data_IF_670738886249
#
_entry.id   IF_670738886249
#
_cell.length_a   1.000
_cell.length_b   1.000
_cell.length_c   1.000
_cell.angle_alpha   90.00
_cell.angle_beta   90.00
_cell.angle_gamma   90.00
#
_symmetry.space_group_name_H-M   'P 1'
#
loop_
_entity.id
_entity.type
_entity.pdbx_description
1 polymer ?
#
# COMPACT_ATOMS: atom_id res chain seq x y z
N UNK A 1 32.16 15.22 -19.99
CA UNK A 1 30.57 15.35 -19.61
C UNK A 1 30.02 14.39 -18.73
N UNK A 2 29.91 15.31 -17.36
CA UNK A 2 30.16 14.03 -16.32
C UNK A 2 28.43 13.56 -16.28
N UNK A 3 28.29 12.16 -15.94
CA UNK A 3 27.20 11.83 -16.09
C UNK A 3 26.77 12.29 -14.72
N UNK A 4 26.15 13.04 -13.93
CA UNK A 4 25.26 13.03 -13.09
C UNK A 4 24.75 11.53 -12.91
N UNK A 5 25.02 10.55 -12.79
CA UNK A 5 24.30 10.19 -11.92
C UNK A 5 23.60 10.41 -10.62
N UNK A 6 22.08 10.71 -11.26
CA UNK A 6 21.09 11.23 -10.35
C UNK A 6 20.61 9.87 -9.11
N UNK A 7 21.71 10.12 -8.40
CA UNK A 7 21.54 8.96 -7.25
C UNK A 7 20.18 9.09 -6.41
N UNK A 8 19.25 8.23 -6.78
CA UNK A 8 18.19 8.07 -5.98
C UNK A 8 17.85 7.98 -4.34
N UNK A 9 17.08 9.48 -4.02
CA UNK A 9 17.88 9.27 -2.93
C UNK A 9 16.22 8.30 -1.97
N UNK A 10 15.62 7.81 -2.60
CA UNK A 10 14.73 7.19 -1.60
C UNK A 10 14.31 5.86 -2.56
N UNK A 11 13.69 4.83 -1.44
CA UNK A 11 13.15 3.17 -2.43
C UNK A 11 11.86 2.99 -1.52
N UNK A 12 11.18 2.56 -2.67
CA UNK A 12 9.86 2.43 -1.75
C UNK A 12 9.69 0.72 -2.26
N UNK A 13 9.08 -0.10 -1.23
CA UNK A 13 9.00 -1.32 -0.95
C UNK A 13 7.96 -2.42 -0.67
N UNK A 14 7.26 -2.79 -1.83
CA UNK A 14 6.11 -3.53 -1.00
C UNK A 14 6.40 -5.21 -1.43
N UNK A 15 5.64 -5.48 -0.03
CA UNK A 15 5.93 -6.85 0.35
C UNK A 15 4.54 -7.74 0.01
N UNK A 16 3.92 -9.27 -0.20
CA UNK A 16 3.58 -9.61 -0.29
C UNK A 16 3.55 -11.48 0.31
N UNK A 17 2.76 -12.09 0.00
CA UNK A 17 3.13 -13.60 0.64
C UNK A 17 3.90 -14.01 -0.26
N UNK A 18 3.55 -13.73 -1.80
CA UNK A 18 4.27 -13.99 -2.94
C UNK A 18 5.57 -13.87 -3.66
N UNK A 19 5.99 -12.85 -2.72
CA UNK A 19 7.27 -11.48 -2.92
C UNK A 19 7.22 -10.33 -2.95
N UNK A 20 7.92 -9.72 -3.46
CA UNK A 20 7.73 -8.04 -3.38
C UNK A 20 8.17 -7.29 -5.03
N UNK A 21 7.94 -6.16 -4.55
CA UNK A 21 7.95 -5.21 -5.90
C UNK A 21 8.70 -3.42 -5.03
N UNK A 22 9.74 -3.34 -6.13
CA UNK A 22 10.04 -2.07 -5.43
C UNK A 22 9.94 -0.56 -6.62
N UNK A 23 10.62 0.50 -6.46
CA UNK A 23 10.98 1.57 -6.88
C UNK A 23 11.74 2.32 -6.17
N UNK A 24 12.43 3.20 -7.30
CA UNK A 24 13.28 4.01 -6.14
C UNK A 24 12.58 5.90 -6.54
N UNK A 25 12.35 6.41 -5.61
CA UNK A 25 12.41 7.80 -5.49
C UNK A 25 13.11 8.82 -5.59
N UNK A 26 12.84 9.42 -6.39
CA UNK A 26 11.53 9.93 -7.13
C UNK A 26 11.20 9.39 -8.44
N UNK A 27 10.20 9.27 -9.00
CA UNK A 27 10.23 8.64 -10.58
C UNK A 27 10.44 7.60 -10.79
N UNK A 28 11.04 6.35 -10.48
CA UNK A 28 11.50 5.25 -10.76
C UNK A 28 10.37 4.17 -11.10
N UNK A 29 10.51 3.58 -12.14
CA UNK A 29 9.34 2.83 -12.70
C UNK A 29 9.11 1.56 -11.48
N UNK A 30 7.96 0.84 -11.37
CA UNK A 30 8.45 -0.25 -10.79
C UNK A 30 9.08 -2.09 -11.53
N UNK A 31 9.47 -2.49 -10.42
CA UNK A 31 10.13 -3.66 -10.54
C UNK A 31 9.86 -4.69 -11.47
N UNK A 32 8.54 -4.52 -11.06
CA UNK A 32 7.56 -5.91 -11.14
C UNK A 32 7.28 -6.36 -10.21
N UNK A 33 6.86 -7.80 -10.07
CA UNK A 33 6.57 -8.64 -8.58
C UNK A 33 7.56 -9.48 -8.88
N UNK A 34 8.72 -10.17 -7.74
CA UNK A 34 10.06 -10.09 -7.69
C UNK A 34 9.73 -11.39 -6.52
N UNK A 35 10.11 -12.69 -6.74
CA UNK A 35 10.43 -13.91 -5.35
C UNK A 35 11.25 -13.37 -4.80
N UNK A 36 11.06 -14.31 -3.43
CA UNK A 36 12.09 -14.05 -2.32
C UNK A 36 13.21 -14.42 -2.28
N UNK A 37 13.70 -15.12 -3.54
CA UNK A 37 14.76 -16.19 -3.95
C UNK A 37 15.83 -15.15 -4.25
N UNK A 38 15.24 -13.81 -5.12
CA UNK A 38 15.89 -12.89 -5.55
C UNK A 38 16.39 -11.78 -4.64
N UNK A 39 16.23 -11.38 -3.24
CA UNK A 39 16.17 -10.48 -2.70
C UNK A 39 17.64 -9.99 -2.29
N UNK A 40 18.82 -11.35 -2.50
CA UNK A 40 20.16 -11.02 -2.06
C UNK A 40 21.10 -10.62 -3.38
N UNK A 41 20.00 -10.75 -4.74
CA UNK A 41 20.70 -10.88 -6.00
C UNK A 41 20.07 -9.36 -6.57
N UNK A 42 19.26 -8.58 -5.90
CA UNK A 42 18.89 -7.31 -6.87
C UNK A 42 19.94 -6.04 -6.34
N UNK A 43 20.54 -5.58 -7.04
CA UNK A 43 21.67 -4.60 -6.93
C UNK A 43 20.97 -3.42 -6.39
N UNK A 44 20.01 -3.07 -6.12
CA UNK A 44 19.32 -1.93 -5.33
C UNK A 44 19.23 -2.14 -4.06
N UNK A 45 19.07 -3.46 -3.15
CA UNK A 45 19.30 -3.50 -1.90
C UNK A 45 20.35 -3.55 -1.37
N UNK A 46 21.74 -3.59 -2.07
CA UNK A 46 22.65 -3.39 -2.00
C UNK A 46 23.54 -1.80 -1.60
N UNK A 47 22.46 -0.66 -1.85
CA UNK A 47 22.97 0.55 -1.94
C UNK A 47 22.24 1.36 -0.38
N UNK A 48 22.51 2.51 -0.06
CA UNK A 48 21.91 3.04 1.00
C UNK A 48 20.65 3.94 0.55
N UNK A 49 20.50 4.53 0.76
CA UNK A 49 18.82 5.30 0.53
C UNK A 49 18.81 6.53 1.69
N UNK A 50 18.28 7.56 1.54
CA UNK A 50 17.78 8.54 2.49
C UNK A 50 16.15 8.75 3.20
N UNK A 51 15.79 7.62 2.34
CA UNK A 51 14.94 6.89 2.83
C UNK A 51 14.05 5.72 2.32
N UNK A 52 13.77 4.91 3.24
CA UNK A 52 13.64 3.56 2.71
C UNK A 52 11.92 3.48 3.43
N UNK A 53 10.82 2.80 2.87
CA UNK A 53 9.56 2.46 3.12
C UNK A 53 9.63 1.19 2.86
N UNK A 54 9.04 0.51 3.25
CA UNK A 54 8.42 -0.90 3.52
C UNK A 54 7.13 -0.92 3.98
N UNK A 55 6.59 -1.65 2.48
CA UNK A 55 4.78 -1.28 3.35
C UNK A 55 4.56 -3.17 2.90
N UNK A 56 3.82 -3.46 3.76
CA UNK A 56 3.32 -4.93 3.87
C UNK A 56 1.55 -5.08 3.15
N UNK A 57 1.18 -5.81 2.27
CA UNK A 57 0.47 -6.17 1.62
C UNK A 57 -1.10 -6.73 2.62
N UNK A 58 -1.21 -6.55 4.17
CA UNK A 58 -1.66 -7.53 4.92
C UNK A 58 -3.12 -7.04 5.13
N UNK A 59 -3.87 -7.81 4.82
CA UNK A 59 -5.53 -7.55 4.90
C UNK A 59 -5.97 -7.37 6.62
N UNK A 60 -4.71 -7.60 7.42
CA UNK A 60 -5.05 -7.78 9.01
C UNK A 60 -5.15 -5.64 9.58
N UNK A 61 -5.50 -5.08 8.59
CA UNK A 61 -6.24 -3.85 9.27
C UNK A 61 -7.53 -3.20 9.67
N UNK A 62 -7.44 -2.45 10.76
CA UNK A 62 -8.22 -1.25 11.05
C UNK A 62 -8.22 -0.01 11.08
N UNK A 63 -9.36 0.97 10.86
CA UNK A 63 -9.30 2.19 10.62
C UNK A 63 -10.56 2.69 11.85
N UNK A 64 -9.58 3.14 13.13
CA UNK A 64 -10.59 3.23 14.29
C UNK A 64 -10.55 5.19 14.01
N UNK A 65 -11.86 5.51 14.21
CA UNK A 65 -11.41 7.02 14.40
C UNK A 65 -10.89 7.52 15.71
N UNK A 66 -9.91 8.67 16.23
CA UNK A 66 -9.05 8.50 17.07
C UNK A 66 -9.77 9.17 18.37
N UNK A 67 -10.57 9.57 18.26
CA UNK A 67 -11.94 9.89 19.56
C UNK A 67 -12.34 8.60 19.82
N UNK A 68 -12.20 7.72 19.54
CA UNK A 68 -12.85 6.33 19.97
C UNK A 68 -12.01 4.96 20.01
N UNK A 69 -10.48 5.78 19.74
CA UNK A 69 -9.68 4.69 19.80
C UNK A 69 -9.26 4.77 21.37
N UNK A 70 -8.48 3.45 22.19
CA UNK A 70 -8.07 3.05 23.13
C UNK A 70 -7.22 1.92 22.76
N UNK A 71 -5.63 2.16 23.66
CA UNK A 71 -4.43 1.13 23.33
C UNK A 71 -4.92 -0.37 24.01
N UNK A 72 -5.65 -0.17 25.09
CA UNK A 72 -5.92 -1.90 25.66
C UNK A 72 -7.30 -2.23 24.62
N UNK A 73 -8.10 -1.79 23.61
CA UNK A 73 -8.76 -2.14 23.20
C UNK A 73 -8.14 -2.96 21.50
N UNK A 74 -7.07 -2.20 21.35
CA UNK A 74 -6.49 -2.10 20.01
C UNK A 74 -6.91 -3.82 19.70
N UNK A 75 -6.63 -4.42 19.98
CA UNK A 75 -6.45 -6.09 19.43
C UNK A 75 -8.47 -6.49 19.27
N UNK A 76 -8.97 -5.70 19.98
CA UNK A 76 -10.60 -6.26 20.46
C UNK A 76 -11.06 -5.40 18.75
N UNK A 77 -10.74 -4.19 18.86
CA UNK A 77 -11.24 -3.08 17.63
C UNK A 77 -10.35 -4.06 15.91
N UNK A 78 -9.39 -4.25 15.85
CA UNK A 78 -9.35 -5.35 15.17
C UNK A 78 -9.89 -6.75 14.80
N UNK A 79 -9.92 -7.30 15.69
CA UNK A 79 -10.64 -8.33 15.71
C UNK A 79 -12.48 -8.44 15.30
N UNK A 80 -12.46 -7.56 15.29
CA UNK A 80 -14.67 -6.48 14.71
C UNK A 80 -14.03 -7.24 13.30
N UNK A 81 -13.12 -6.78 12.60
CA UNK A 81 -13.18 -6.64 11.04
C UNK A 81 -12.91 -7.50 10.70
N UNK A 82 -11.66 -8.59 11.25
CA UNK A 82 -10.73 -9.55 10.09
C UNK A 82 -10.59 -10.75 11.25
N UNK A 83 -10.54 -11.85 10.97
CA UNK A 83 -10.01 -12.90 11.91
C UNK A 83 -9.06 -12.44 12.31
N UNK A 84 -7.97 -12.37 13.28
CA UNK A 84 -6.86 -12.65 13.88
C UNK A 84 -6.10 -13.89 14.76
N UNK A 85 -5.62 -14.12 14.44
CA UNK A 85 -4.84 -15.38 15.41
C UNK A 85 -4.09 -15.46 16.86
N UNK A 86 -4.18 -15.81 17.86
CA UNK A 86 -3.94 -15.68 19.09
C UNK A 86 -2.42 -15.31 18.80
N UNK A 87 -1.39 -15.70 18.14
CA UNK A 87 -0.06 -15.18 18.22
C UNK A 87 -0.20 -14.03 17.07
N UNK A 88 -1.01 -13.91 16.79
CA UNK A 88 -1.10 -12.17 15.79
C UNK A 88 -0.66 -11.02 16.70
N UNK A 89 0.80 -9.80 16.67
CA UNK A 89 0.73 -9.39 16.99
C UNK A 89 -0.02 -7.85 16.52
N UNK A 90 -0.32 -7.35 17.11
CA UNK A 90 -0.89 -5.90 17.04
C UNK A 90 -0.73 -4.51 17.67
N UNK A 91 -0.01 -4.17 16.36
CA UNK A 91 0.13 -2.60 16.75
C UNK A 91 -0.54 -1.61 15.93
N UNK A 92 -0.67 -0.44 16.27
CA UNK A 92 -1.06 0.99 15.71
C UNK A 92 -0.45 2.31 15.85
N UNK A 93 -0.82 3.02 14.79
CA UNK A 93 0.10 3.96 14.28
C UNK A 93 -1.31 5.29 13.98
N UNK A 94 -0.89 6.42 14.41
CA UNK A 94 -1.51 7.53 14.19
C UNK A 94 -1.48 8.29 12.79
N UNK A 95 -2.78 8.32 12.11
CA UNK A 95 -3.44 9.14 10.80
C UNK A 95 -3.76 10.51 10.79
N UNK A 96 -3.36 11.04 11.19
CA UNK A 96 -3.16 12.75 12.34
C UNK A 96 -4.51 13.11 11.27
N UNK A 97 -4.00 13.00 9.76
CA UNK A 97 -4.71 13.71 8.61
C UNK A 97 -5.76 12.76 7.82
N UNK A 98 -6.52 11.84 8.88
CA UNK A 98 -7.51 11.37 8.53
C UNK A 98 -8.20 11.32 10.18
N UNK A 99 -7.62 11.86 11.18
CA UNK A 99 -8.34 11.64 12.48
C UNK A 99 -8.66 10.19 12.90
N UNK A 100 -7.61 9.58 12.41
CA UNK A 100 -7.87 8.21 12.94
C UNK A 100 -6.65 7.27 13.27
N UNK A 101 -6.91 5.74 13.81
CA UNK A 101 -5.73 5.42 14.19
C UNK A 101 -5.98 3.93 13.01
N UNK A 102 -4.74 3.80 12.90
CA UNK A 102 -4.72 2.53 12.07
C UNK A 102 -4.10 1.61 12.84
N UNK A 103 -4.99 0.91 12.98
CA UNK A 103 -4.78 -0.64 13.97
C UNK A 103 -4.45 -2.07 12.89
N UNK A 104 -3.07 -3.00 13.31
CA UNK A 104 -3.01 -3.58 12.74
C UNK A 104 -2.37 -4.74 12.81
N UNK A 105 -2.01 -5.93 12.06
CA UNK A 105 -1.04 -7.14 12.33
C UNK A 105 -0.10 -7.02 11.16
N UNK A 106 1.10 -7.45 11.52
CA UNK A 106 2.14 -7.79 10.18
C UNK A 106 2.17 -9.09 10.16
N UNK A 107 1.87 -9.95 11.04
CA UNK A 107 1.89 -11.36 10.99
C UNK A 107 1.75 -12.23 10.08
N UNK A 108 1.22 -11.76 9.07
CA UNK A 108 1.45 -12.16 7.17
C UNK A 108 2.23 -11.96 6.61
N UNK A 109 3.16 -12.67 6.21
CA UNK A 109 4.83 -11.84 5.12
C UNK A 109 5.69 -11.33 6.13
N UNK A 110 5.28 -11.60 7.63
CA UNK A 110 6.61 -11.17 8.67
C UNK A 110 7.81 -11.32 8.29
N UNK A 111 8.02 -12.42 7.77
CA UNK A 111 9.09 -13.08 7.29
C UNK A 111 10.15 -12.54 6.31
N UNK A 112 9.76 -11.93 5.30
CA UNK A 112 10.02 -11.73 4.01
C UNK A 112 9.99 -10.04 4.62
N UNK A 113 9.16 -9.39 4.95
CA UNK A 113 9.25 -8.02 5.23
C UNK A 113 10.39 -7.53 6.39
N UNK A 114 10.73 -8.49 7.58
CA UNK A 114 11.73 -8.33 8.14
C UNK A 114 13.23 -8.42 7.39
N UNK A 115 13.40 -9.40 7.41
CA UNK A 115 14.24 -9.48 6.41
C UNK A 115 14.84 -8.40 5.00
N UNK A 116 13.82 -8.20 4.76
CA UNK A 116 13.88 -6.21 3.83
C UNK A 116 13.71 -5.59 4.64
N UNK A 117 13.81 -5.62 6.08
CA UNK A 117 13.84 -4.24 6.48
C UNK A 117 15.58 -4.67 7.48
N UNK A 118 15.99 -5.61 7.18
CA UNK A 118 17.35 -5.92 8.13
C UNK A 118 18.36 -5.72 6.90
N UNK A 119 18.13 -5.96 5.29
CA UNK A 119 18.81 -5.36 4.10
C UNK A 119 19.07 -4.26 3.28
N UNK A 120 17.92 -3.60 3.72
CA UNK A 120 17.57 -2.29 2.80
C UNK A 120 18.05 -1.29 4.16
N UNK A 121 19.26 -0.69 4.22
CA UNK A 121 19.03 0.47 5.24
C UNK A 121 19.45 1.87 4.91
N UNK A 122 18.68 2.72 5.54
CA UNK A 122 18.88 3.93 5.01
C UNK A 122 20.71 4.63 5.29
N UNK A 123 20.72 5.75 4.76
CA UNK A 123 21.99 6.32 4.48
C UNK A 123 22.88 6.16 6.28
N UNK A 124 22.35 6.13 7.29
CA UNK A 124 22.88 6.09 8.24
C UNK A 124 23.27 4.80 9.22
N UNK A 125 22.62 3.93 8.35
CA UNK A 125 22.47 2.20 8.81
C UNK A 125 21.24 1.84 9.38
N UNK A 126 20.12 2.28 9.66
CA UNK A 126 18.68 2.30 10.69
C UNK A 126 18.19 1.25 9.56
N UNK A 127 17.34 0.16 9.80
CA UNK A 127 16.28 -0.24 9.70
C UNK A 127 15.10 0.45 9.21
N UNK A 128 14.80 0.40 7.91
CA UNK A 128 13.70 1.02 8.01
C UNK A 128 12.05 0.12 8.78
N UNK A 129 11.00 0.61 9.65
CA UNK A 129 10.00 0.11 9.82
C UNK A 129 8.71 -0.72 8.62
N UNK A 130 8.51 -1.71 9.49
CA UNK A 130 7.84 -1.90 7.99
C UNK A 130 6.47 -1.48 8.72
N UNK A 131 5.91 -0.72 7.42
CA UNK A 131 4.42 -0.60 8.02
C UNK A 131 3.42 -1.17 7.00
N UNK A 132 2.13 -1.37 7.48
CA UNK A 132 0.98 -2.03 6.35
C UNK A 132 0.09 -0.96 5.46
N UNK A 133 0.64 -1.67 3.82
CA UNK A 133 0.40 -0.61 2.49
C UNK A 133 -1.19 0.11 2.88
N UNK A 134 -1.92 -0.37 3.62
CA UNK A 134 -3.17 0.84 4.09
C UNK A 134 -2.39 2.11 4.30
N UNK A 135 -1.82 2.18 5.21
CA UNK A 135 -0.86 3.22 5.89
C UNK A 135 -0.25 4.61 4.35
N UNK A 136 0.08 3.73 3.59
CA UNK A 136 0.97 4.52 2.33
C UNK A 136 -0.51 4.61 1.29
N UNK A 137 -1.19 3.64 1.54
CA UNK A 137 -2.45 4.17 0.42
C UNK A 137 -2.96 5.96 0.93
N UNK A 138 -3.08 5.76 2.06
CA UNK A 138 -3.87 6.78 2.90
C UNK A 138 -2.96 8.20 2.60
N UNK A 139 -1.46 8.35 2.73
CA UNK A 139 -0.29 8.93 2.65
C UNK A 139 -0.45 9.94 1.56
N UNK A 140 -0.86 8.35 0.43
CA UNK A 140 -1.19 8.91 -0.87
C UNK A 140 -1.67 9.81 -1.54
N UNK A 141 -3.49 9.99 -0.51
CA UNK A 141 -4.16 10.56 -1.01
C UNK A 141 -3.77 12.44 -0.79
N UNK A 142 -2.80 12.66 0.06
CA UNK A 142 -2.66 13.94 0.26
C UNK A 142 -1.68 14.29 -1.10
N UNK A 143 -0.74 13.79 -1.67
CA UNK A 143 0.10 13.79 -2.74
C UNK A 143 -0.78 14.11 -4.16
N UNK A 144 -2.46 13.71 -3.96
CA UNK A 144 -2.98 13.83 -5.57
C UNK A 144 -3.89 15.04 -5.22
N UNK A 145 -3.99 15.71 -6.52
CA UNK A 145 -4.92 17.10 -6.83
C UNK A 145 -6.21 16.88 -7.18
N UNK A 146 -6.32 15.71 -7.68
CA UNK A 146 -8.14 15.61 -7.96
C UNK A 146 -8.96 15.23 -7.04
N UNK A 147 -9.54 16.02 -7.06
CA UNK A 147 -10.87 15.96 -6.20
C UNK A 147 -11.29 14.39 -5.86
N UNK A 148 -11.76 13.76 -6.52
CA UNK A 148 -11.92 12.17 -5.78
C UNK A 148 -10.61 11.34 -6.25
N UNK A 149 -10.05 11.27 -5.24
CA UNK A 149 -9.42 10.79 -5.29
C UNK A 149 -9.18 8.93 -4.88
N UNK A 150 -9.04 8.12 -6.09
CA UNK A 150 -9.19 6.42 -5.57
C UNK A 150 -7.12 5.90 -5.45
N UNK A 151 -6.79 5.50 -4.77
CA UNK A 151 -5.81 5.19 -5.14
C UNK A 151 -5.78 3.25 -3.69
N UNK A 152 -5.42 2.36 -4.86
CA UNK A 152 -5.63 0.84 -5.03
C UNK A 152 -4.52 0.56 -4.74
N UNK A 153 -4.49 -0.96 -4.03
CA UNK A 153 -2.96 -1.82 -4.56
C UNK A 153 -3.51 -3.30 -4.32
N UNK A 154 -3.41 -4.33 -5.19
CA UNK A 154 -4.21 -5.21 -5.50
C UNK A 154 -2.78 -6.25 -5.36
N UNK A 155 -2.67 -7.39 -4.89
CA UNK A 155 -1.91 -8.56 -4.76
C UNK A 155 -2.61 -9.82 -3.84
N UNK A 156 -2.27 -10.62 -4.49
CA UNK A 156 -2.47 -11.80 -3.45
C UNK A 156 -3.57 -12.00 -2.80
N UNK A 157 -4.70 -12.17 -3.80
CA UNK A 157 -6.31 -12.41 -3.66
C UNK A 157 -6.42 -11.12 -2.30
N UNK A 158 -5.72 -9.63 -2.54
CA UNK A 158 -6.82 -9.20 -1.95
C UNK A 158 -6.23 -7.08 -2.24
N UNK A 159 -7.43 -6.09 -2.38
CA UNK A 159 -7.79 -5.74 -2.67
C UNK A 159 -7.37 -4.59 -1.82
N UNK A 160 -6.90 -3.63 -1.23
CA UNK A 160 -6.69 -2.34 -0.75
C UNK A 160 -7.18 -1.10 -1.33
N UNK A 161 -8.12 -0.55 -0.67
CA UNK A 161 -8.81 0.19 -1.72
C UNK A 161 -8.92 1.62 -0.46
N UNK A 162 -8.52 2.84 -0.74
CA UNK A 162 -8.63 3.68 -0.39
C UNK A 162 -9.11 5.41 -1.46
N UNK A 163 -10.28 5.64 -0.80
CA UNK A 163 -10.50 7.05 -1.58
C UNK A 163 -11.16 8.14 -0.82
N UNK A 164 -10.80 9.29 -1.29
CA UNK A 164 -11.27 10.46 -1.12
C UNK A 164 -11.92 11.30 -1.56
N UNK A 165 -12.47 12.20 -0.98
CA UNK A 165 -13.60 13.63 -1.56
C UNK A 165 -12.61 15.70 -1.39
N UNK A 166 -11.75 15.75 -2.00
CA UNK A 166 -11.11 16.64 -1.29
C UNK A 166 -10.01 15.98 -0.12
N UNK A 167 -10.55 16.36 0.95
CA UNK A 167 -9.73 16.33 2.32
C UNK A 167 -10.30 15.40 2.86
N UNK A 168 -11.68 14.95 2.41
CA UNK A 168 -12.38 13.88 3.46
C UNK A 168 -12.12 12.67 3.19
N UNK A 169 -11.29 11.41 3.61
CA UNK A 169 -11.55 10.22 3.65
C UNK A 169 -12.53 9.59 3.63
N UNK A 170 -12.97 8.83 2.59
CA UNK A 170 -14.79 8.43 2.25
C UNK A 170 -14.69 6.47 2.46
N UNK A 171 -13.47 6.22 2.43
CA UNK A 171 -13.66 4.68 2.35
C UNK A 171 -11.96 4.19 2.08
N UNK A 172 -11.85 3.64 3.61
CA UNK A 172 -10.70 2.64 3.33
C UNK A 172 -10.49 1.34 4.08
N UNK A 173 -10.42 0.17 3.07
CA UNK A 173 -10.78 -0.83 3.13
C UNK A 173 -10.13 -2.02 2.23
N UNK A 174 -9.90 -3.17 2.87
CA UNK A 174 -9.14 -4.10 2.31
C UNK A 174 -10.36 -5.27 1.60
N UNK A 175 -10.55 -6.01 0.54
CA UNK A 175 -11.42 -7.05 -0.05
C UNK A 175 -10.75 -8.16 -0.29
N UNK A 176 -11.39 -9.36 -0.38
CA UNK A 176 -10.89 -10.78 -0.37
C UNK A 176 -11.30 -10.48 -2.16
N UNK A 177 -10.64 -10.35 -3.07
CA UNK A 177 -10.23 -10.12 -4.55
C UNK A 177 -9.23 -11.41 -5.37
N UNK A 178 -9.81 -13.14 -5.02
CA UNK A 178 -8.85 -13.65 -5.39
C UNK A 178 -8.23 -13.24 -6.61
N UNK A 179 -8.85 -12.86 -7.77
CA UNK A 179 -8.51 -12.36 -8.99
C UNK A 179 -8.87 -11.43 -9.41
N UNK A 180 -8.65 -10.42 -10.68
CA UNK A 180 -8.69 -9.11 -10.60
C UNK A 180 -9.87 -8.75 -11.42
N UNK A 181 -10.88 -9.46 -11.71
CA UNK A 181 -12.04 -8.93 -11.88
C UNK A 181 -13.44 -8.91 -10.99
N UNK A 182 -12.78 -9.82 -9.24
CA UNK A 182 -13.40 -9.78 -8.84
C UNK A 182 -12.85 -8.07 -7.18
N UNK A 183 -11.77 -7.83 -8.17
CA UNK A 183 -11.33 -6.14 -7.52
C UNK A 183 -11.84 -5.74 -8.01
N UNK A 184 -11.59 -5.43 -9.73
CA UNK A 184 -12.33 -4.47 -10.28
C UNK A 184 -14.33 -4.65 -10.01
N UNK A 185 -15.08 -5.44 -9.53
CA UNK A 185 -16.33 -5.39 -8.72
C UNK A 185 -15.90 -4.56 -7.62
N UNK A 186 -15.13 -4.81 -6.72
CA UNK A 186 -14.96 -3.82 -5.63
C UNK A 186 -15.20 -2.25 -5.91
N UNK A 187 -14.15 -2.14 -6.79
CA UNK A 187 -13.83 -1.61 -6.81
C UNK A 187 -14.99 -0.47 -7.95
N UNK A 188 -15.43 -0.76 -8.80
CA UNK A 188 -16.82 -0.35 -8.84
C UNK A 188 -17.76 0.35 -8.04
N UNK A 189 -17.92 -1.07 -6.97
CA UNK A 189 -19.07 -1.11 -6.03
C UNK A 189 -18.97 -0.17 -4.97
N UNK A 190 -17.56 0.71 -4.42
CA UNK A 190 -17.22 1.72 -3.87
C UNK A 190 -17.53 2.74 -4.44
N UNK A 191 -17.17 2.57 -6.09
CA UNK A 191 -17.60 4.11 -6.28
C UNK A 191 -18.78 4.69 -6.46
N UNK A 192 -19.83 3.11 -6.36
CA UNK A 192 -21.65 3.44 -6.95
C UNK A 192 -21.78 3.30 -5.53
N UNK A 193 -21.42 3.37 -4.70
CA UNK A 193 -21.81 3.48 -3.24
C UNK A 193 -21.75 5.27 -2.91
N UNK A 194 -20.51 5.39 -3.41
CA UNK A 194 -20.27 6.93 -3.15
C UNK A 194 -20.26 8.07 -4.48
N UNK A 195 -21.05 7.39 -5.12
CA UNK A 195 -22.03 7.74 -6.57
C UNK A 195 -20.57 9.24 -7.38
N UNK A 196 -18.82 8.23 -7.77
CA UNK A 196 -18.74 8.14 -8.11
C UNK A 196 -18.73 7.67 -9.50
N UNK A 197 -18.38 9.05 -10.47
CA UNK A 197 -18.05 8.29 -12.22
C UNK A 197 -16.93 7.69 -12.50
N UNK A 198 -16.36 6.68 -12.87
CA UNK A 198 -15.70 6.33 -13.51
C UNK A 198 -14.65 7.04 -14.95
N UNK A 199 -15.78 7.35 -15.67
CA UNK A 199 -15.51 8.19 -16.90
C UNK A 199 -14.74 9.48 -16.61
N UNK A 200 -15.10 10.01 -15.59
CA UNK A 200 -14.27 11.58 -15.34
C UNK A 200 -13.27 11.28 -14.13
N UNK A 201 -13.00 9.95 -13.45
CA UNK A 201 -12.04 9.88 -12.51
C UNK A 201 -10.70 9.23 -12.88
N UNK A 202 -9.90 9.47 -12.25
CA UNK A 202 -8.05 8.59 -12.16
C UNK A 202 -8.49 8.02 -11.21
N UNK A 203 -7.98 6.53 -11.41
CA UNK A 203 -7.20 5.39 -10.68
C UNK A 203 -5.94 5.22 -10.10
N UNK A 204 -5.40 5.33 -9.28
CA UNK A 204 -4.06 5.24 -9.31
C UNK A 204 -3.81 3.91 -8.24
N UNK A 205 -2.69 3.38 -8.81
CA UNK A 205 -2.43 1.84 -7.93
C UNK A 205 -0.82 2.27 -8.08
N UNK A 206 -1.05 2.09 -6.31
CA UNK A 206 0.17 1.64 -5.89
C UNK A 206 1.14 -0.02 -6.56
N UNK A 207 0.56 -0.96 -6.24
CA UNK A 207 0.99 -1.91 -6.92
C UNK A 207 0.89 -2.33 -8.38
N UNK A 208 2.37 -2.49 -9.01
CA UNK A 208 2.23 -2.87 -10.61
C UNK A 208 1.18 -3.68 -11.42
N UNK A 209 0.66 -3.56 -12.09
CA UNK A 209 -0.71 -4.14 -12.75
C UNK A 209 0.27 -4.47 -14.25
N UNK A 210 -0.30 -5.64 -14.88
CA UNK A 210 -0.09 -5.98 -15.75
C UNK A 210 -0.81 -5.60 -16.44
N UNK A 211 -0.20 -5.41 -18.19
CA UNK A 211 -0.82 -5.01 -19.49
C UNK A 211 -2.50 -4.86 -19.80
N UNK A 212 -2.97 -6.62 -18.94
CA UNK A 212 -4.44 -6.56 -19.73
C UNK A 212 -5.19 -6.29 -18.68
N UNK A 213 -4.50 -6.04 -17.30
CA UNK A 213 -5.26 -5.75 -15.85
C UNK A 213 -5.80 -4.11 -15.90
N UNK A 214 -4.59 -3.77 -17.01
CA UNK A 214 -4.54 -2.07 -16.86
C UNK A 214 -5.08 -1.53 -18.16
N UNK A 215 -4.90 -2.60 -19.01
CA UNK A 215 -5.80 -2.25 -19.77
C UNK A 215 -7.72 -2.59 -19.98
N UNK A 216 -7.94 -3.66 -18.89
CA UNK A 216 -9.00 -3.52 -18.50
C UNK A 216 -9.93 -2.23 -17.63
N UNK A 217 -8.79 -1.66 -17.26
CA UNK A 217 -9.27 -0.31 -16.41
C UNK A 217 -9.87 0.59 -17.17
N UNK A 218 -8.97 1.14 -18.27
CA UNK A 218 -8.79 1.96 -19.18
C UNK A 218 -10.62 2.08 -20.24
N UNK A 219 -10.71 1.18 -19.80
CA UNK A 219 -12.31 0.95 -20.96
C UNK A 219 -13.29 1.43 -19.94
N UNK A 220 -12.74 1.82 -18.21
CA UNK A 220 -14.25 2.51 -17.35
C UNK A 220 -13.75 3.73 -16.84
N UNK A 221 -12.29 4.06 -16.71
CA UNK A 221 -11.77 5.03 -16.34
C UNK A 221 -10.96 5.96 -17.09
N UNK A 222 -10.97 7.48 -16.50
CA UNK A 222 -10.55 8.53 -17.49
C UNK A 222 -8.96 7.95 -17.69
N UNK A 223 -8.40 7.64 -16.39
CA UNK A 223 -7.21 7.82 -16.32
C UNK A 223 -6.82 6.35 -15.38
N UNK A 224 -5.54 5.96 -15.88
CA UNK A 224 -4.88 4.69 -15.00
C UNK A 224 -3.60 4.90 -14.43
N UNK A 225 -3.20 5.31 -13.58
CA UNK A 225 -2.16 6.10 -13.26
C UNK A 225 -0.84 4.94 -12.27
N UNK A 226 -0.12 4.48 -12.72
CA UNK A 226 0.76 3.56 -11.67
C UNK A 226 2.19 4.27 -11.22
N UNK A 227 1.61 4.42 -10.29
CA UNK A 227 2.60 5.43 -8.85
C UNK A 227 3.98 4.42 -8.70
#
# INVERSE_FOLDING_TARGET
MDNVHTQSSGISIQVSLSGYSFKTLPGGAPSGWMGSEQLFTTPEFQRRYKEVEISLLTPKVALVPESFFDEASAREALSEVVAIDPEDTVEWIAIPEAGAVLVYSLSIGESLSKVLSQTVLDQDGNQAQVLPEMFYLIRTLATIEDYNKIVASWRDGWLHLVIAQGKSLRLANVFQAPDFTTAQYYLFLAMKQLQLNPEVSTVHFRTPLDMDSSMSLYRYFKAVVQL
#
